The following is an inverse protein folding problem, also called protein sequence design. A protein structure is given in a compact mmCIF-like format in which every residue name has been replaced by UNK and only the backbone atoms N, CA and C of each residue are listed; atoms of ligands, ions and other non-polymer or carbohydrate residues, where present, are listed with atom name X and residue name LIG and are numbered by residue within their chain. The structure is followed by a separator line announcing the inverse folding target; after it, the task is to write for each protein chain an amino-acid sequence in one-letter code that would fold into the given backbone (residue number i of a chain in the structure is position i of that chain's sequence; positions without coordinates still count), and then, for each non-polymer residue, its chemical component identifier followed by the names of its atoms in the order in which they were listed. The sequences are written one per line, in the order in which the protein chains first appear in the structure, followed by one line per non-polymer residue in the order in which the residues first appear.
data_IF_356801457877
#
_entry.id   IF_356801457877
#
_cell.length_a   1.000
_cell.length_b   1.000
_cell.length_c   1.000
_cell.angle_alpha   90.00
_cell.angle_beta   90.00
_cell.angle_gamma   90.00
#
_symmetry.space_group_name_H-M   'P 1'
#
loop_
_entity.id
_entity.type
_entity.pdbx_description
1 polymer ?
#
# COMPACT_ATOMS: atom_id res chain seq x y z
N UNK A 1 -20.58 9.47 -4.86
CA UNK A 1 -20.44 8.74 -3.35
C UNK A 1 -21.66 8.23 -2.82
N UNK A 2 -21.54 6.65 -2.50
CA UNK A 2 -22.69 5.91 -2.84
C UNK A 2 -22.70 5.35 -1.05
N UNK A 3 -21.87 5.04 -0.32
CA UNK A 3 -21.82 4.98 1.35
C UNK A 3 -21.68 6.31 1.92
N UNK A 4 -21.74 6.01 3.32
CA UNK A 4 -21.27 7.03 4.68
C UNK A 4 -20.94 6.48 5.33
N UNK A 5 -19.45 6.94 5.87
CA UNK A 5 -18.70 5.78 6.65
C UNK A 5 -18.28 7.10 7.89
N UNK A 6 -17.91 5.94 9.06
CA UNK A 6 -18.32 6.77 10.33
C UNK A 6 -16.76 6.58 10.99
N UNK A 7 -15.54 7.29 11.25
CA UNK A 7 -13.86 7.09 11.95
C UNK A 7 -14.52 6.35 13.35
N UNK A 8 -13.84 5.76 13.68
CA UNK A 8 -14.09 4.94 14.99
C UNK A 8 -12.85 4.68 15.98
N UNK A 9 -11.64 5.32 15.42
CA UNK A 9 -10.09 4.69 15.37
C UNK A 9 -9.14 5.28 14.66
N UNK A 10 -8.10 5.91 15.29
CA UNK A 10 -7.40 7.25 14.75
C UNK A 10 -5.94 6.49 15.69
N UNK A 11 -5.19 6.10 14.93
CA UNK A 11 -3.69 5.79 14.95
C UNK A 11 -2.80 6.38 14.21
N UNK A 12 -1.33 6.80 15.12
CA UNK A 12 -0.50 6.79 14.06
C UNK A 12 0.83 5.74 13.60
N UNK A 13 0.49 5.16 12.21
CA UNK A 13 1.78 3.99 12.29
C UNK A 13 3.26 4.51 11.83
N UNK A 14 3.38 5.59 11.26
CA UNK A 14 4.81 6.42 11.58
C UNK A 14 4.67 7.68 11.77
N UNK A 15 5.16 8.75 12.17
CA UNK A 15 5.04 10.18 11.98
C UNK A 15 4.31 10.99 10.91
N UNK A 16 4.27 10.19 9.90
CA UNK A 16 3.48 10.78 8.19
C UNK A 16 2.15 9.68 8.30
N UNK A 17 1.85 8.79 8.69
CA UNK A 17 0.90 7.95 8.64
C UNK A 17 -0.22 7.39 9.35
N UNK A 18 -1.26 7.92 8.96
CA UNK A 18 -2.21 7.22 10.26
C UNK A 18 -2.63 5.97 9.35
N UNK A 19 -3.05 5.23 10.60
CA UNK A 19 -3.89 4.05 10.52
C UNK A 19 -5.77 4.60 10.75
N UNK A 20 -6.28 4.37 9.90
CA UNK A 20 -7.94 4.75 10.37
C UNK A 20 -8.59 3.60 10.49
N UNK A 21 -9.98 3.53 11.53
CA UNK A 21 -10.89 2.67 11.47
C UNK A 21 -12.03 3.11 11.50
N UNK A 22 -12.95 2.84 10.56
CA UNK A 22 -14.50 2.95 10.38
C UNK A 22 -15.40 1.77 10.31
N UNK A 23 -16.53 2.28 10.41
CA UNK A 23 -17.65 1.20 10.21
C UNK A 23 -17.73 0.84 8.95
N UNK A 24 -18.64 -0.36 8.47
CA UNK A 24 -18.45 -1.28 7.58
C UNK A 24 -19.62 -0.99 6.87
N UNK A 25 -20.46 -0.40 5.75
CA UNK A 25 -20.95 -0.50 5.43
C UNK A 25 -22.25 -2.25 5.28
N UNK A 26 -23.44 -2.33 5.50
CA UNK A 26 -23.93 -3.74 5.19
C UNK A 26 -23.96 -3.76 3.72
N UNK A 27 -23.86 -5.49 3.46
CA UNK A 27 -23.19 -5.64 2.19
C UNK A 27 -22.54 -4.84 1.43
N UNK A 28 -21.41 -4.72 1.77
CA UNK A 28 -19.89 -3.85 1.13
C UNK A 28 -19.17 -4.72 0.72
N UNK A 29 -18.83 -5.06 0.10
CA UNK A 29 -17.42 -6.02 -0.50
C UNK A 29 -16.40 -5.50 -1.12
N UNK A 30 -15.44 -5.80 -1.08
CA UNK A 30 -14.18 -5.23 -1.93
C UNK A 30 -13.03 -6.50 -1.83
N UNK A 31 -12.19 -6.66 -2.98
CA UNK A 31 -11.22 -7.55 -2.99
C UNK A 31 -9.37 -7.12 -2.32
N UNK A 32 -9.05 -7.78 -1.61
CA UNK A 32 -7.78 -7.09 -0.90
C UNK A 32 -6.99 -6.85 -2.18
N UNK A 33 -6.13 -5.86 -1.93
CA UNK A 33 -5.60 -4.62 -2.65
C UNK A 33 -6.23 -4.15 -3.71
N UNK A 34 -7.40 -3.45 -3.29
CA UNK A 34 -8.88 -2.86 -4.36
C UNK A 34 -8.62 -1.50 -3.29
N UNK A 35 -8.78 -0.67 -3.69
CA UNK A 35 -9.16 0.86 -3.18
C UNK A 35 -10.74 1.62 -3.60
N UNK A 36 -11.02 2.79 -2.65
CA UNK A 36 -12.31 3.03 -3.42
C UNK A 36 -11.66 4.61 -3.07
N UNK A 37 -12.62 5.70 -3.74
CA UNK A 37 -12.49 7.33 -3.23
C UNK A 37 -13.05 7.31 -2.17
N UNK A 38 -12.48 8.49 -0.96
CA UNK A 38 -13.14 8.87 0.09
C UNK A 38 -13.26 9.70 -0.14
N UNK A 39 -13.66 10.66 0.43
CA UNK A 39 -14.25 12.67 0.74
C UNK A 39 -14.34 12.85 2.23
N UNK A 40 -13.98 13.53 2.67
CA UNK A 40 -14.23 14.08 4.51
C UNK A 40 -15.71 14.86 4.41
N UNK A 41 -16.48 14.40 5.30
CA UNK A 41 -18.09 15.06 5.02
C UNK A 41 -17.93 16.05 5.69
N UNK A 42 -16.99 16.96 5.19
CA UNK A 42 -17.15 18.79 5.86
C UNK A 42 -17.37 19.21 4.31
N UNK A 43 -17.88 20.59 4.58
CA UNK A 43 -18.17 21.83 3.73
C UNK A 43 -17.13 22.05 3.19
N UNK A 44 -17.07 21.91 2.31
CA UNK A 44 -16.00 22.37 1.25
C UNK A 44 -15.33 21.42 0.98
N UNK A 45 -15.14 20.20 1.48
CA UNK A 45 -14.23 19.28 0.81
C UNK A 45 -14.92 17.67 0.20
N UNK A 46 -16.31 17.25 0.59
CA UNK A 46 -16.85 16.71 0.01
C UNK A 46 -16.82 16.42 -1.36
N UNK A 47 -16.45 16.90 -2.26
CA UNK A 47 -16.09 17.26 -3.69
C UNK A 47 -14.61 16.84 -3.58
N UNK A 48 -13.68 16.88 -3.10
CA UNK A 48 -12.08 16.77 -2.62
C UNK A 48 -11.82 14.70 -2.71
N UNK A 49 -12.29 14.34 -3.85
CA UNK A 49 -12.07 12.74 -3.82
C UNK A 49 -10.82 12.58 -3.60
N UNK A 50 -10.87 11.26 -2.86
CA UNK A 50 -8.90 10.73 -3.29
C UNK A 50 -9.05 9.12 -2.81
N UNK A 51 -7.78 8.79 -3.76
CA UNK A 51 -8.42 6.80 -3.80
C UNK A 51 -7.07 7.00 -2.50
N UNK A 52 -8.16 5.66 -1.90
CA UNK A 52 -7.04 4.79 -0.80
C UNK A 52 -7.71 3.35 -0.81
N UNK A 53 -6.61 2.91 -0.53
CA UNK A 53 -6.69 1.07 -0.41
C UNK A 53 -6.91 0.67 0.51
N UNK A 54 -7.71 -0.34 0.72
CA UNK A 54 -8.57 -1.03 1.67
C UNK A 54 -7.56 -1.73 2.62
N UNK A 55 -6.78 -1.64 3.61
CA UNK A 55 -6.19 -2.63 4.56
C UNK A 55 -6.55 -3.64 5.86
N UNK A 56 -7.86 -3.14 5.44
CA UNK A 56 -9.01 -4.64 6.35
C UNK A 56 -8.80 -5.61 4.95
N UNK A 57 -9.11 -6.90 5.50
CA UNK A 57 -9.97 -7.86 4.39
C UNK A 57 -11.47 -7.79 4.80
N UNK A 58 -11.41 -8.47 3.64
CA UNK A 58 -13.69 -8.46 2.91
C UNK A 58 -13.96 -9.15 4.32
N UNK A 59 -13.79 -9.95 5.07
CA UNK A 59 -14.27 -10.75 5.90
C UNK A 59 -14.58 -10.05 8.10
N UNK A 60 -13.54 -8.92 7.64
CA UNK A 60 -13.93 -8.00 8.87
C UNK A 60 -15.03 -7.14 8.77
N UNK A 61 -15.20 -7.11 10.13
CA UNK A 61 -16.32 -6.36 10.38
C UNK A 61 -15.85 -4.69 10.24
N UNK A 62 -15.34 -4.29 10.37
CA UNK A 62 -14.65 -2.58 9.75
C UNK A 62 -13.73 -2.54 8.59
N UNK A 63 -13.82 -1.15 8.39
CA UNK A 63 -12.88 -0.90 6.93
C UNK A 63 -11.73 -0.66 8.06
N UNK A 64 -10.42 -0.41 7.40
CA UNK A 64 -9.07 -0.19 7.70
C UNK A 64 -8.55 0.51 6.53
N UNK A 65 -7.97 1.70 6.99
CA UNK A 65 -7.32 2.34 6.11
C UNK A 65 -5.73 2.97 6.15
N UNK A 66 -4.60 2.70 5.66
CA UNK A 66 -3.21 3.38 6.07
C UNK A 66 -3.13 4.17 5.15
N UNK A 67 -2.85 5.47 5.39
CA UNK A 67 -2.96 6.93 4.84
C UNK A 67 -1.96 7.57 5.21
N UNK A 68 -0.27 7.58 4.16
CA UNK A 68 0.39 8.50 3.95
C UNK A 68 -0.30 10.26 4.31
N UNK A 69 -0.09 10.92 5.18
CA UNK A 69 0.06 12.47 5.08
C UNK A 69 0.75 13.44 4.52
N UNK A 70 0.35 14.43 3.50
CA UNK A 70 1.53 15.29 2.83
C UNK A 70 1.04 16.85 3.47
N UNK A 71 2.05 17.38 4.04
CA UNK A 71 1.28 18.53 5.03
C UNK A 71 2.13 19.62 4.31
N UNK A 72 2.71 19.29 3.42
CA UNK A 72 3.34 20.48 2.22
C UNK A 72 2.40 20.66 1.20
N UNK A 73 1.26 19.80 1.03
CA UNK A 73 -0.16 20.19 0.38
C UNK A 73 -1.03 20.38 0.62
N UNK A 74 -1.20 21.70 0.44
CA UNK A 74 -2.52 22.23 0.89
C UNK A 74 -3.71 21.80 0.18
N UNK A 75 -4.52 20.58 0.79
CA UNK A 75 -5.26 19.85 0.55
C UNK A 75 -6.27 18.56 1.51
N UNK A 76 -6.93 18.06 0.88
CA UNK A 76 -7.61 16.46 1.71
C UNK A 76 -6.66 15.72 2.47
N UNK A 77 -5.61 15.90 2.46
CA UNK A 77 -4.32 14.66 3.44
C UNK A 77 -3.82 16.13 4.04
N UNK A 78 -3.95 17.18 4.30
CA UNK A 78 -3.82 17.90 5.67
C UNK A 78 -4.40 18.23 6.05
N UNK A 79 -6.27 17.98 5.76
CA UNK A 79 -7.21 17.96 6.48
C UNK A 79 -7.29 16.59 7.67
N UNK A 80 -6.62 15.32 6.64
CA UNK A 80 -6.17 14.25 7.94
C UNK A 80 -5.92 14.52 8.83
N UNK A 81 -5.16 15.28 8.89
CA UNK A 81 -4.51 15.40 10.60
C UNK A 81 -5.61 15.99 11.12
N UNK A 82 -6.73 16.33 10.96
CA UNK A 82 -7.41 17.20 11.87
C UNK A 82 -8.70 16.41 12.14
N UNK A 83 -8.30 15.19 11.76
CA UNK A 83 -9.69 13.80 11.58
C UNK A 83 -9.78 13.66 13.35
N UNK A 84 -11.19 13.87 13.75
CA UNK A 84 -11.41 12.97 15.46
C UNK A 84 -12.08 11.96 15.32
N UNK A 85 -12.43 11.18 15.64
CA UNK A 85 -13.42 9.90 16.17
C UNK A 85 -14.51 10.49 16.22
N UNK A 86 -15.64 9.92 15.37
CA UNK A 86 -16.96 10.20 14.94
C UNK A 86 -17.12 10.92 13.85
N UNK A 87 -15.80 11.83 13.48
CA UNK A 87 -15.90 12.31 11.93
C UNK A 87 -16.63 11.41 10.76
N UNK A 88 -17.07 12.24 9.77
CA UNK A 88 -17.29 10.80 8.55
C UNK A 88 -16.84 10.79 7.46
N UNK A 89 -16.88 9.67 6.28
CA UNK A 89 -16.32 10.16 5.08
C UNK A 89 -17.41 9.70 4.29
N UNK A 90 -17.74 10.30 3.22
CA UNK A 90 -18.36 10.31 1.86
C UNK A 90 -17.33 8.85 1.14
N UNK A 91 -17.71 7.59 0.77
CA UNK A 91 -16.86 6.63 0.09
C UNK A 91 -17.45 5.87 -1.39
N UNK A 92 -16.83 5.91 -2.28
CA UNK A 92 -17.01 5.27 -3.29
C UNK A 92 -17.24 3.68 -3.48
N UNK A 93 -17.55 3.42 -4.73
CA UNK A 93 -17.78 1.66 -4.90
C UNK A 93 -15.97 1.03 -4.48
N UNK A 94 -15.98 -0.33 -4.59
CA UNK A 94 -14.83 -0.20 -4.33
C UNK A 94 -13.73 -0.92 -6.07
N UNK A 95 -12.53 -0.29 -6.06
CA UNK A 95 -12.27 -0.56 -7.37
C UNK A 95 -10.44 -1.06 -7.63
N UNK A 96 -9.67 -1.15 -8.68
CA UNK A 96 -8.56 -0.84 -8.80
C UNK A 96 -7.82 -2.47 -9.60
N UNK A 97 -6.84 -2.17 -9.68
CA UNK A 97 -6.00 -3.08 -10.76
C UNK A 97 -5.46 -4.25 -10.27
N UNK A 98 -4.47 -3.68 -8.88
CA UNK A 98 -3.56 -4.47 -7.92
C UNK A 98 -4.47 -5.52 -6.89
N UNK A 99 -4.96 -6.97 -7.56
CA UNK A 99 -5.13 -8.11 -6.73
C UNK A 99 -4.72 -9.52 -6.91
N UNK A 100 -4.50 -9.77 -5.81
CA UNK A 100 -3.86 -11.13 -5.94
C UNK A 100 -3.68 -11.97 -7.03
N UNK A 101 -2.91 -12.44 -8.07
CA UNK A 101 -3.21 -13.33 -9.22
C UNK A 101 -1.90 -14.74 -9.01
N UNK A 102 -1.42 -14.69 -8.04
CA UNK A 102 -0.45 -15.69 -7.56
C UNK A 102 0.75 -15.42 -7.04
N UNK A 103 1.54 -16.64 -6.40
CA UNK A 103 2.89 -16.71 -6.09
C UNK A 103 4.09 -15.47 -6.84
N UNK A 104 4.50 -14.58 -5.69
CA UNK A 104 5.59 -13.60 -6.90
C UNK A 104 5.89 -12.87 -5.62
N UNK A 105 6.82 -11.94 -6.12
CA UNK A 105 7.65 -10.50 -5.32
C UNK A 105 6.56 -9.45 -5.78
N UNK A 106 6.82 -8.87 -4.26
CA UNK A 106 5.57 -7.40 -3.96
C UNK A 106 6.82 -6.23 -4.22
N UNK A 107 6.62 -5.26 -5.00
CA UNK A 107 7.83 -4.16 -5.04
C UNK A 107 7.29 -2.46 -4.86
N UNK A 108 7.17 -2.08 -3.38
CA UNK A 108 6.34 -1.22 -2.56
C UNK A 108 7.21 -0.14 -2.78
N UNK A 109 6.85 1.49 -3.18
CA UNK A 109 7.56 2.77 -2.34
C UNK A 109 6.22 3.61 -1.70
N UNK A 110 6.87 3.95 -0.17
CA UNK A 110 6.44 4.19 0.41
C UNK A 110 4.83 4.06 0.66
N UNK A 111 3.97 4.62 0.67
CA UNK A 111 2.40 4.97 0.45
C UNK A 111 1.82 3.24 -0.44
N UNK A 112 2.66 3.42 -1.43
CA UNK A 112 2.28 2.05 -2.40
C UNK A 112 2.22 0.81 -1.66
N UNK A 113 3.11 0.73 -0.54
CA UNK A 113 2.58 -0.26 0.25
C UNK A 113 0.99 -0.89 0.79
N UNK A 114 0.31 -0.43 0.79
CA UNK A 114 -1.46 -0.47 0.76
C UNK A 114 -1.75 -1.37 0.81
N UNK A 115 -1.87 -1.44 -0.40
CA UNK A 115 -2.56 -3.28 -1.25
C UNK A 115 -1.98 -4.15 -0.88
N UNK A 116 -0.54 -3.94 -0.99
CA UNK A 116 0.25 -5.25 -0.35
C UNK A 116 -0.37 -5.65 0.84
N UNK A 117 -0.49 -4.24 2.09
CA UNK A 117 -0.76 -4.95 3.40
C UNK A 117 -2.15 -5.73 3.28
N UNK A 118 -3.07 -5.11 2.92
CA UNK A 118 -4.18 -6.01 2.79
C UNK A 118 -3.98 -7.86 2.04
N UNK A 119 -3.55 -7.79 0.93
CA UNK A 119 -2.76 -8.86 0.28
C UNK A 119 -2.66 -9.96 1.30
N UNK A 120 -0.68 -9.57 1.41
CA UNK A 120 0.13 -10.48 2.81
C UNK A 120 -1.19 -10.72 4.15
N UNK A 121 -2.01 -9.55 4.51
CA UNK A 121 -2.89 -10.19 5.73
C UNK A 121 -3.47 -11.39 5.46
N UNK A 122 -3.86 -11.13 4.10
CA UNK A 122 -5.23 -12.35 3.90
C UNK A 122 -4.52 -13.74 3.31
N UNK A 123 -3.22 -13.65 2.83
CA UNK A 123 -2.24 -14.68 2.77
C UNK A 123 -1.50 -15.51 3.99
N UNK A 124 -0.92 -14.55 4.92
CA UNK A 124 -1.12 -14.72 6.19
C UNK A 124 -1.93 -16.02 6.71
N UNK A 125 -3.20 -15.07 7.13
CA UNK A 125 -4.57 -15.70 7.49
C UNK A 125 -4.51 -16.84 7.00
N UNK A 126 -4.27 -16.58 5.62
CA UNK A 126 -4.76 -18.30 5.11
C UNK A 126 -3.29 -19.41 4.81
N UNK A 127 -2.57 -19.08 5.65
CA UNK A 127 -0.90 -19.77 5.76
C UNK A 127 -0.36 -20.21 4.43
N UNK A 128 -0.32 -18.88 3.50
CA UNK A 128 0.02 -18.80 2.20
C UNK A 128 1.26 -18.36 1.67
N UNK A 129 2.04 -17.87 3.24
CA UNK A 129 2.59 -16.77 2.44
C UNK A 129 4.06 -17.16 1.96
N UNK A 130 4.39 -18.46 1.93
CA UNK A 130 5.92 -18.93 1.52
C UNK A 130 5.36 -18.85 0.09
N UNK A 131 6.58 -18.44 -0.50
CA UNK A 131 6.85 -18.53 -2.20
C UNK A 131 6.31 -16.54 -2.54
N UNK A 132 6.55 -15.56 -1.56
CA UNK A 132 6.57 -14.51 -1.34
C UNK A 132 7.58 -13.68 -0.69
N UNK A 133 7.69 -12.86 -1.58
CA UNK A 133 8.61 -11.81 -1.10
C UNK A 133 8.59 -10.22 -1.38
N UNK A 134 8.74 -9.46 -0.37
CA UNK A 134 8.46 -7.97 -0.71
C UNK A 134 9.87 -7.23 -0.08
N UNK A 135 10.15 -6.09 -1.50
CA UNK A 135 10.99 -5.23 -1.57
C UNK A 135 9.90 -3.89 -1.47
N UNK A 136 10.99 -3.19 -0.07
CA UNK A 136 9.89 -1.97 0.40
C UNK A 136 11.38 -0.78 0.11
N UNK A 137 10.48 -0.19 -0.23
CA UNK A 137 11.46 1.57 -0.52
C UNK A 137 11.16 2.21 0.28
N UNK A 138 11.89 2.73 0.94
CA UNK A 138 11.52 4.23 1.74
C UNK A 138 12.60 5.46 1.55
N UNK A 139 12.37 6.40 2.31
CA UNK A 139 13.16 7.27 2.83
C UNK A 139 14.61 7.43 3.52
N UNK A 140 14.00 6.49 4.82
CA UNK A 140 14.45 6.58 6.10
C UNK A 140 13.89 5.18 7.24
N UNK A 141 14.36 4.84 8.27
CA UNK A 141 13.93 3.95 8.90
C UNK A 141 12.92 4.14 9.31
N UNK A 142 12.66 5.16 9.82
CA UNK A 142 11.51 5.85 10.23
C UNK A 142 9.92 5.96 9.33
N UNK A 143 9.94 5.46 7.76
CA UNK A 143 9.25 5.83 7.20
C UNK A 143 8.70 4.24 6.91
N UNK A 144 9.44 3.31 7.41
CA UNK A 144 8.47 2.13 7.40
C UNK A 144 7.56 1.64 7.94
N UNK A 145 6.45 1.42 7.05
CA UNK A 145 5.06 1.01 7.33
C UNK A 145 4.70 -0.35 7.61
N UNK A 146 4.68 -0.27 8.78
CA UNK A 146 4.51 -1.87 9.51
C UNK A 146 5.34 -2.94 9.65
N UNK A 147 6.33 -2.43 9.94
CA UNK A 147 8.07 -3.24 9.31
C UNK A 147 8.18 -4.25 10.68
N UNK A 148 7.23 -4.36 12.05
CA UNK A 148 7.28 -4.96 12.65
C UNK A 148 6.30 -6.34 12.74
N UNK A 149 5.26 -5.92 11.48
CA UNK A 149 4.71 -6.93 11.42
C UNK A 149 4.14 -7.74 10.15
N UNK A 150 5.50 -7.05 9.03
CA UNK A 150 6.12 -7.29 8.05
C UNK A 150 7.42 -8.39 8.04
N UNK A 151 8.14 -8.15 8.76
CA UNK A 151 9.10 -8.87 9.19
C UNK A 151 8.43 -10.17 9.72
N UNK A 152 7.19 -10.48 10.92
CA UNK A 152 6.84 -11.17 11.40
C UNK A 152 6.13 -12.26 10.84
N UNK A 153 5.83 -11.89 9.16
CA UNK A 153 4.97 -12.38 8.37
C UNK A 153 5.99 -12.96 7.17
N UNK A 154 7.00 -12.35 6.94
CA UNK A 154 8.09 -13.12 5.46
C UNK A 154 9.49 -12.83 5.99
N UNK A 155 9.85 -12.84 6.99
CA UNK A 155 11.35 -12.42 7.84
C UNK A 155 12.15 -12.96 6.80
N UNK A 156 13.39 -13.26 6.10
CA UNK A 156 14.02 -13.19 5.70
C UNK A 156 13.61 -12.74 4.07
N UNK A 157 12.11 -13.01 4.04
CA UNK A 157 11.99 -12.67 1.94
C UNK A 157 11.19 -10.98 2.18
N UNK A 158 11.32 -10.58 3.79
CA UNK A 158 11.36 -8.96 3.54
C UNK A 158 12.39 -8.35 3.19
N UNK A 159 12.99 -7.49 2.55
CA UNK A 159 13.93 -6.27 2.10
C UNK A 159 13.19 -5.02 2.28
N UNK A 160 13.90 -4.09 2.82
CA UNK A 160 14.26 -2.45 2.69
C UNK A 160 15.40 -1.95 2.49
N UNK A 161 14.90 -1.13 1.38
CA UNK A 161 15.87 0.03 0.93
C UNK A 161 15.65 1.26 0.99
N UNK A 162 16.66 1.86 1.96
CA UNK A 162 16.60 3.19 1.98
C UNK A 162 17.36 4.54 1.09
N UNK A 163 16.69 5.29 0.83
CA UNK A 163 17.26 6.30 -0.34
C UNK A 163 18.24 7.49 0.40
N UNK A 164 17.46 7.50 1.85
CA UNK A 164 18.19 8.47 2.46
C UNK A 164 19.39 8.56 3.88
N UNK A 165 19.09 7.69 4.20
CA UNK A 165 19.67 6.67 5.50
C UNK A 165 20.24 5.37 5.11
N UNK A 166 21.77 5.50 5.62
CA UNK A 166 22.74 4.47 5.77
C UNK A 166 22.25 3.89 6.92
N UNK A 167 21.61 2.63 7.28
CA UNK A 167 22.28 1.51 8.22
C UNK A 167 22.80 0.51 8.03
N UNK A 168 22.60 -0.52 9.37
CA UNK A 168 23.87 -1.75 9.22
C UNK A 168 22.77 -2.69 8.15
N UNK A 169 21.33 -2.58 8.57
CA UNK A 169 20.24 -3.84 8.65
C UNK A 169 19.57 -3.38 7.25
N UNK A 170 19.78 -1.87 6.84
CA UNK A 170 18.71 -2.12 5.71
C UNK A 170 20.26 -1.50 4.09
N UNK A 171 19.68 -1.91 2.95
CA UNK A 171 20.43 -1.84 1.64
C UNK A 171 19.64 0.02 1.14
N UNK A 172 21.42 0.30 0.85
CA UNK A 172 21.31 1.55 1.20
C UNK A 172 20.84 2.37 -0.62
N UNK A 173 20.19 3.00 -0.91
CA UNK A 173 19.89 4.02 -1.99
C UNK A 173 18.78 3.62 -2.84
N UNK A 174 18.51 3.09 -4.24
CA UNK A 174 17.05 2.96 -4.88
C UNK A 174 17.25 1.66 -5.79
N UNK A 175 15.94 1.24 -5.84
CA UNK A 175 15.67 -0.04 -6.45
C UNK A 175 16.28 0.00 -7.39
N UNK A 176 17.22 -0.80 -8.36
CA UNK A 176 18.08 -0.80 -9.62
C UNK A 176 17.78 -2.04 -10.06
N UNK A 177 18.04 -1.91 -11.52
CA UNK A 177 18.27 -3.20 -12.11
C UNK A 177 19.19 -4.52 -11.30
N UNK A 178 20.31 -4.14 -11.01
CA UNK A 178 21.15 -4.85 -9.46
C UNK A 178 20.63 -5.43 -9.10
N UNK A 179 19.95 -4.30 -8.41
CA UNK A 179 19.44 -4.48 -6.71
C UNK A 179 17.98 -6.16 -7.53
N UNK A 180 17.35 -5.77 -8.36
CA UNK A 180 16.37 -6.63 -8.43
C UNK A 180 17.17 -8.21 -9.05
N UNK A 181 18.25 -8.31 -9.70
CA UNK A 181 18.84 -9.56 -10.01
C UNK A 181 19.44 -9.72 -9.13
N UNK A 182 20.01 -9.38 -7.80
CA UNK A 182 20.77 -9.59 -6.52
C UNK A 182 19.20 -10.45 -5.70
N UNK A 183 17.82 -10.36 -5.88
CA UNK A 183 16.75 -10.42 -5.46
C UNK A 183 16.19 -11.14 -6.06
N UNK A 184 17.00 -12.00 -7.29
CA UNK A 184 16.48 -13.08 -8.19
C UNK A 184 14.58 -12.96 -8.91
N UNK A 185 14.58 -11.63 -9.53
CA UNK A 185 13.21 -11.15 -9.98
C UNK A 185 13.13 -11.82 -11.63
N UNK A 186 13.89 -11.57 -12.14
CA UNK A 186 13.92 -12.50 -13.12
C UNK A 186 13.30 -14.13 -13.26
N UNK A 187 12.84 -14.84 -11.59
CA UNK A 187 12.60 -16.16 -11.84
C UNK A 187 10.97 -16.04 -11.20
N UNK A 188 10.80 -14.53 -10.95
CA UNK A 188 9.65 -14.38 -10.02
C UNK A 188 8.31 -14.57 -11.13
N UNK A 189 7.63 -15.42 -10.51
CA UNK A 189 5.82 -15.92 -11.27
C UNK A 189 5.05 -14.94 -11.41
N UNK A 190 4.77 -13.61 -10.86
CA UNK A 190 4.28 -12.61 -10.51
C UNK A 190 5.34 -11.23 -9.80
N UNK A 191 4.92 -10.24 -10.49
CA UNK A 191 5.91 -8.98 -9.40
C UNK A 191 4.61 -8.27 -9.81
N UNK A 192 4.10 -7.88 -8.07
CA UNK A 192 3.03 -6.68 -8.08
C UNK A 192 4.06 -5.19 -7.73
N UNK A 193 3.49 -4.04 -8.53
CA UNK A 193 4.35 -2.99 -8.51
C UNK A 193 3.13 -1.97 -7.73
N UNK A 194 3.47 -1.03 -6.75
CA UNK A 194 2.93 0.27 -6.22
C UNK A 194 3.68 0.96 -5.98
N UNK A 195 3.74 2.78 -6.30
CA UNK A 195 4.54 3.35 -5.90
C UNK A 195 4.54 4.54 -6.41
N UNK A 196 5.47 6.03 -6.34
CA UNK A 196 5.03 6.48 -6.38
C UNK A 196 5.62 6.63 -8.07
N UNK A 197 4.82 7.82 -9.36
CA UNK A 197 5.18 6.85 -10.25
C UNK A 197 6.35 7.43 -11.53
N UNK A 198 7.55 8.14 -10.84
CA UNK A 198 8.49 7.68 -11.20
C UNK A 198 9.92 6.71 -11.35
N UNK A 199 8.72 5.98 -9.87
CA UNK A 199 10.03 5.12 -9.32
C UNK A 199 9.13 3.72 -10.44
N UNK A 200 7.74 3.70 -10.65
CA UNK A 200 7.03 2.91 -10.96
C UNK A 200 7.44 2.97 -12.55
N UNK A 201 7.46 3.95 -13.36
CA UNK A 201 8.23 3.93 -14.81
C UNK A 201 9.73 3.15 -14.83
N UNK A 202 10.69 3.92 -13.94
CA UNK A 202 11.66 2.97 -13.89
C UNK A 202 11.56 1.77 -13.89
N UNK A 203 11.50 1.11 -12.52
CA UNK A 203 11.46 -0.03 -12.63
C UNK A 203 10.22 -0.92 -13.30
N UNK A 204 9.31 -0.76 -14.17
CA UNK A 204 8.83 -1.47 -15.00
C UNK A 204 10.07 -1.04 -16.38
N UNK A 205 10.52 -0.47 -16.33
CA UNK A 205 11.43 -0.71 -17.72
C UNK A 205 12.77 -1.55 -17.17
N UNK A 206 13.00 -1.97 -16.26
CA UNK A 206 13.95 -2.59 -15.49
C UNK A 206 13.74 -4.15 -15.43
N UNK A 207 12.43 -4.34 -15.09
CA UNK A 207 11.98 -5.40 -14.88
C UNK A 207 11.45 -6.42 -16.05
N UNK A 208 10.97 -5.13 -17.15
CA UNK A 208 11.14 -5.86 -18.87
C UNK A 208 12.58 -6.26 -19.15
N UNK A 209 13.32 -5.24 -19.04
CA UNK A 209 14.70 -5.65 -19.47
C UNK A 209 15.39 -6.95 -18.55
N UNK A 210 14.93 -7.67 -17.15
CA UNK A 210 14.98 -8.83 -16.81
C UNK A 210 14.40 -9.78 -17.74
N UNK A 211 13.68 -9.71 -18.18
CA UNK A 211 12.16 -10.68 -18.65
C UNK A 211 11.57 -11.24 -18.31
N UNK A 212 10.83 -10.10 -17.48
CA UNK A 212 9.11 -10.35 -16.87
C UNK A 212 8.72 -10.08 -18.26
N UNK A 213 7.76 -10.51 -18.05
CA UNK A 213 6.60 -10.05 -19.37
C UNK A 213 5.62 -9.00 -18.57
N UNK A 214 4.41 -8.42 -19.48
CA UNK A 214 3.26 -7.50 -19.00
C UNK A 214 2.22 -8.78 -18.64
N UNK A 215 1.74 -9.93 -18.58
CA UNK A 215 0.65 -10.73 -18.05
C UNK A 215 1.35 -11.20 -16.31
N UNK A 216 2.72 -11.15 -16.49
CA UNK A 216 3.30 -11.34 -14.55
C UNK A 216 3.70 -9.90 -14.26
N UNK A 217 2.90 -8.77 -14.43
CA UNK A 217 3.52 -7.78 -13.86
C UNK A 217 2.10 -7.46 -13.71
N UNK A 218 1.82 -7.15 -12.65
CA UNK A 218 0.71 -6.63 -11.52
C UNK A 218 0.88 -4.99 -11.22
N UNK A 219 0.38 -3.97 -11.63
CA UNK A 219 0.46 -2.48 -11.50
C UNK A 219 -0.86 -1.82 -11.86
N UNK A 220 -0.77 -0.69 -11.41
CA UNK A 220 -1.73 0.21 -11.85
C UNK A 220 -1.52 0.94 -13.23
N UNK A 221 -2.28 1.17 -13.94
CA UNK A 221 -1.62 2.28 -15.06
C UNK A 221 -1.15 3.24 -14.90
N UNK A 222 -0.29 3.80 -15.28
CA UNK A 222 0.47 5.13 -15.13
C UNK A 222 -0.16 5.71 -16.25
N UNK A 223 -1.28 6.76 -15.78
CA UNK A 223 -1.80 7.28 -16.58
C UNK A 223 -1.20 8.72 -16.85
#
# INVERSE_FOLDING_TARGET
MKYKIQVKKIENVTHDVLHLITDKPEGFSFTPGQATELAIDKDGLRDEKRPFTFTSLPEDNELEFTIKMYPSHEGVTDELANLSVGDSFLMGDAWGAIMYQGEGTFIAGGAGITPFIAILKDLNRKNKLKGHQLIFANKTEKDIIYQQHIEAWLGSDFYNILSKEKTEEHAHGRIDKDFLQKHHLATAKKVYLCGPPPMMKALQSDLYALGISKDQLIAEDLA
#
